data_IF_546570034397
#
_entry.id   IF_546570034397
#
_cell.length_a   1.000
_cell.length_b   1.000
_cell.length_c   1.000
_cell.angle_alpha   90.00
_cell.angle_beta   90.00
_cell.angle_gamma   90.00
#
_symmetry.space_group_name_H-M   'P 1'
#
loop_
_entity.id
_entity.type
_entity.pdbx_description
1 polymer ?
#
# COMPACT_ATOMS: atom_id res chain seq x y z
N UNK A 1 88.87 -128.26 78.79
CA UNK A 1 88.80 -127.58 77.44
C UNK A 1 87.60 -127.50 76.63
N UNK A 2 87.39 -128.20 76.62
CA UNK A 2 85.64 -128.14 75.61
C UNK A 2 84.35 -127.14 76.25
N UNK A 3 84.26 -127.36 77.58
CA UNK A 3 83.21 -126.27 78.13
C UNK A 3 83.64 -124.61 78.45
N UNK A 4 84.94 -124.45 78.17
CA UNK A 4 84.90 -123.13 77.92
C UNK A 4 85.06 -122.67 76.28
N UNK A 5 85.39 -123.52 75.32
CA UNK A 5 85.03 -123.09 74.25
C UNK A 5 83.57 -123.10 73.98
N UNK A 6 82.39 -123.84 74.63
CA UNK A 6 81.37 -123.61 74.42
C UNK A 6 80.77 -122.45 75.15
N UNK A 7 81.22 -122.15 76.25
CA UNK A 7 80.95 -120.77 76.74
C UNK A 7 81.38 -119.71 76.08
N UNK A 8 82.60 -119.54 75.18
CA UNK A 8 82.82 -118.81 74.46
C UNK A 8 81.91 -118.55 73.47
N UNK A 9 81.80 -119.79 72.37
CA UNK A 9 80.71 -118.91 71.61
C UNK A 9 79.38 -118.99 71.52
N UNK A 10 79.12 -119.36 72.77
CA UNK A 10 77.58 -118.52 73.20
C UNK A 10 77.50 -117.30 73.89
N UNK A 11 79.03 -116.88 74.32
CA UNK A 11 79.30 -115.27 74.07
C UNK A 11 79.56 -114.56 73.19
N UNK A 12 80.18 -115.02 72.13
CA UNK A 12 80.02 -114.58 70.80
C UNK A 12 79.09 -114.32 69.89
N UNK A 13 78.33 -115.83 70.29
CA UNK A 13 76.77 -115.47 69.78
C UNK A 13 75.89 -114.25 70.86
N UNK A 14 76.04 -114.39 71.63
CA UNK A 14 75.30 -112.83 72.08
C UNK A 14 75.57 -111.68 71.93
N UNK A 15 77.28 -111.94 71.75
CA UNK A 15 77.61 -110.33 71.21
C UNK A 15 77.53 -109.74 69.74
N UNK A 16 77.25 -111.00 69.24
CA UNK A 16 76.72 -110.62 67.67
C UNK A 16 75.11 -110.60 67.49
N UNK A 17 74.26 -110.75 68.37
CA UNK A 17 73.22 -111.21 68.56
C UNK A 17 72.61 -109.60 69.25
N UNK A 18 73.37 -108.96 70.29
CA UNK A 18 73.67 -107.73 70.90
C UNK A 18 73.51 -106.29 69.66
N UNK A 19 74.69 -106.88 68.48
CA UNK A 19 75.20 -106.28 68.03
C UNK A 19 74.27 -105.97 67.10
N UNK A 20 73.28 -107.38 66.75
CA UNK A 20 72.80 -107.03 65.24
C UNK A 20 71.22 -106.43 65.97
N UNK A 21 71.13 -106.30 67.08
CA UNK A 21 69.79 -105.61 67.93
C UNK A 21 70.15 -104.08 68.15
N UNK A 22 71.21 -103.78 68.27
CA UNK A 22 72.10 -102.11 68.25
C UNK A 22 71.50 -101.90 66.98
N UNK A 23 72.19 -102.28 65.88
CA UNK A 23 71.87 -101.79 64.46
C UNK A 23 70.29 -101.79 64.41
N UNK A 24 69.70 -102.84 64.56
CA UNK A 24 68.00 -102.83 64.46
C UNK A 24 67.22 -101.33 65.23
N UNK A 25 67.80 -101.25 66.11
CA UNK A 25 67.44 -100.35 67.50
C UNK A 25 68.01 -98.86 66.96
N UNK A 26 68.73 -98.90 66.15
CA UNK A 26 69.67 -97.62 65.70
C UNK A 26 69.12 -97.55 63.97
N UNK A 27 69.04 -98.39 63.26
CA UNK A 27 68.36 -98.01 62.15
C UNK A 27 66.86 -97.78 62.18
N UNK A 28 66.26 -98.53 63.21
CA UNK A 28 64.70 -97.78 63.67
C UNK A 28 64.70 -96.32 64.27
N UNK A 29 65.66 -96.19 65.26
CA UNK A 29 65.56 -94.72 65.23
C UNK A 29 66.48 -93.76 64.25
N UNK A 30 67.08 -94.05 63.36
CA UNK A 30 66.92 -93.15 62.24
C UNK A 30 65.71 -93.46 60.99
N UNK A 31 65.16 -94.47 61.22
CA UNK A 31 64.15 -94.27 60.49
C UNK A 31 62.79 -93.23 61.18
N UNK A 32 62.49 -93.23 62.84
CA UNK A 32 61.96 -92.31 63.30
C UNK A 32 62.89 -90.91 63.45
N UNK A 33 63.73 -90.71 62.99
CA UNK A 33 64.48 -89.53 62.96
C UNK A 33 63.93 -88.52 61.61
N UNK A 34 63.73 -90.09 60.24
CA UNK A 34 63.79 -89.43 59.44
C UNK A 34 62.11 -88.70 59.00
N UNK A 35 61.27 -89.76 59.74
CA UNK A 35 60.05 -89.69 59.50
C UNK A 35 59.35 -88.08 60.36
N UNK A 36 60.29 -87.91 61.50
CA UNK A 36 59.62 -86.59 62.10
C UNK A 36 60.52 -85.55 61.66
N UNK A 37 61.58 -85.85 60.52
CA UNK A 37 62.14 -84.95 59.70
C UNK A 37 60.72 -84.51 58.56
N UNK A 38 60.45 -85.36 58.29
CA UNK A 38 59.65 -85.32 57.16
C UNK A 38 58.04 -84.66 57.76
N UNK A 39 57.80 -85.24 58.82
CA UNK A 39 56.66 -84.46 59.64
C UNK A 39 56.86 -82.97 59.65
N UNK A 40 58.33 -82.56 60.08
CA UNK A 40 58.32 -81.05 60.34
C UNK A 40 58.73 -80.73 59.10
N UNK A 41 59.23 -81.20 58.28
CA UNK A 41 59.42 -80.66 56.60
C UNK A 41 57.85 -79.76 56.37
N UNK A 42 56.98 -81.32 56.28
CA UNK A 42 55.56 -80.79 55.88
C UNK A 42 54.79 -79.83 56.77
N UNK A 43 54.69 -80.05 58.21
CA UNK A 43 54.31 -78.87 59.03
C UNK A 43 55.17 -77.34 58.52
N UNK A 44 56.39 -77.01 58.32
CA UNK A 44 57.07 -76.51 57.95
C UNK A 44 55.74 -75.46 56.41
N UNK A 45 56.21 -76.66 55.57
CA UNK A 45 55.44 -75.99 54.35
C UNK A 45 54.05 -75.47 54.68
N UNK A 46 52.91 -76.33 55.68
CA UNK A 46 51.58 -76.29 55.56
C UNK A 46 51.24 -74.63 56.74
N UNK A 47 52.66 -74.53 57.29
CA UNK A 47 53.05 -73.03 58.09
C UNK A 47 53.14 -72.03 56.72
N UNK A 48 53.87 -72.44 56.26
CA UNK A 48 54.34 -71.66 55.27
C UNK A 48 53.31 -70.97 53.94
N UNK A 49 52.56 -72.07 53.60
CA UNK A 49 51.46 -72.13 52.68
C UNK A 49 50.47 -71.26 53.43
N UNK A 50 50.03 -71.62 55.31
CA UNK A 50 48.93 -70.85 55.56
C UNK A 50 49.32 -69.36 55.79
N UNK A 51 50.63 -68.99 55.77
CA UNK A 51 51.31 -67.17 55.77
C UNK A 51 51.03 -66.75 54.30
N UNK A 52 51.46 -67.72 53.61
CA UNK A 52 51.28 -66.75 51.66
C UNK A 52 49.71 -66.60 51.28
N UNK A 53 48.86 -67.89 51.70
CA UNK A 53 47.42 -67.62 51.70
C UNK A 53 46.76 -66.29 52.60
N UNK A 54 47.50 -66.03 53.91
CA UNK A 54 47.18 -64.79 54.76
C UNK A 54 47.37 -63.40 54.38
N UNK A 55 48.92 -63.39 53.76
CA UNK A 55 49.23 -62.50 52.57
C UNK A 55 48.42 -62.29 51.58
N UNK A 56 48.07 -62.87 50.55
CA UNK A 56 47.25 -62.61 49.65
C UNK A 56 46.05 -62.15 49.93
N UNK A 57 45.43 -62.70 51.25
CA UNK A 57 44.10 -62.16 51.92
C UNK A 57 43.80 -60.94 52.15
N UNK A 58 45.51 -60.55 52.56
CA UNK A 58 45.65 -59.30 53.69
C UNK A 58 45.91 -58.46 52.08
N UNK A 59 46.72 -59.02 51.03
CA UNK A 59 46.45 -57.80 49.54
C UNK A 59 45.34 -57.56 48.88
N UNK A 60 44.61 -58.81 48.75
CA UNK A 60 42.97 -58.65 48.33
C UNK A 60 42.10 -57.47 48.90
N UNK A 61 42.21 -57.66 50.15
CA UNK A 61 41.47 -56.72 51.18
C UNK A 61 42.12 -54.97 50.44
N UNK A 62 43.15 -54.75 50.84
CA UNK A 62 44.21 -54.03 50.33
C UNK A 62 43.80 -53.26 49.17
N UNK A 63 43.95 -54.08 47.97
CA UNK A 63 43.58 -53.87 46.57
C UNK A 63 42.12 -53.10 46.59
N UNK A 64 41.18 -53.91 47.07
CA UNK A 64 39.63 -53.28 47.20
C UNK A 64 39.36 -51.99 47.86
N UNK A 65 40.39 -51.89 48.98
CA UNK A 65 40.69 -50.56 49.68
C UNK A 65 40.53 -49.93 49.13
N UNK A 66 41.70 -49.73 48.10
CA UNK A 66 42.65 -48.68 47.32
C UNK A 66 41.47 -48.60 45.91
N UNK A 67 40.86 -49.27 45.66
CA UNK A 67 39.99 -49.15 44.60
C UNK A 67 38.62 -48.54 45.01
N UNK A 68 38.16 -48.79 46.40
CA UNK A 68 37.09 -48.33 46.61
C UNK A 68 37.46 -46.80 47.38
N UNK A 69 38.63 -46.16 47.71
CA UNK A 69 39.36 -44.97 47.94
C UNK A 69 39.36 -44.05 46.40
N UNK A 70 40.15 -44.93 45.90
CA UNK A 70 39.81 -44.51 44.02
C UNK A 70 38.74 -43.95 43.58
N UNK A 71 37.59 -44.76 44.17
CA UNK A 71 35.93 -44.54 43.22
C UNK A 71 35.57 -43.55 43.81
N UNK A 72 36.07 -42.92 45.08
CA UNK A 72 35.47 -41.86 46.39
C UNK A 72 35.74 -40.99 45.84
N UNK A 73 37.28 -41.15 45.35
CA UNK A 73 37.53 -39.42 44.97
C UNK A 73 37.37 -39.27 43.73
N UNK A 74 37.49 -40.13 42.86
CA UNK A 74 36.72 -39.58 41.38
C UNK A 74 35.21 -39.51 41.57
N UNK A 75 34.32 -39.63 42.23
CA UNK A 75 33.36 -39.16 42.67
C UNK A 75 33.46 -38.07 43.07
N UNK A 76 33.97 -37.38 43.21
CA UNK A 76 34.25 -36.16 44.48
C UNK A 76 34.72 -35.25 43.51
N UNK A 77 35.58 -35.64 42.79
CA UNK A 77 36.13 -34.70 41.29
C UNK A 77 34.95 -34.63 40.58
N UNK A 78 34.43 -35.76 40.31
CA UNK A 78 33.01 -35.45 39.23
C UNK A 78 31.91 -34.40 39.70
N UNK A 79 31.96 -34.41 40.98
CA UNK A 79 30.61 -33.77 41.82
C UNK A 79 31.30 -32.42 41.78
N UNK A 80 32.42 -32.35 41.54
CA UNK A 80 33.02 -30.70 42.05
C UNK A 80 33.05 -30.25 40.36
N UNK A 81 33.16 -31.24 39.56
CA UNK A 81 33.31 -30.72 37.93
C UNK A 81 31.78 -30.52 37.35
N UNK A 82 30.69 -30.96 37.93
CA UNK A 82 29.44 -30.66 37.85
C UNK A 82 28.82 -29.36 38.67
N UNK A 83 29.55 -29.26 40.19
CA UNK A 83 29.19 -27.83 40.50
C UNK A 83 30.02 -26.80 39.82
N UNK A 84 31.02 -26.64 39.07
CA UNK A 84 31.67 -25.61 38.13
C UNK A 84 30.77 -25.54 37.09
N UNK A 85 30.71 -26.76 36.72
CA UNK A 85 29.90 -26.24 35.37
C UNK A 85 28.83 -25.92 35.44
N UNK A 86 27.94 -26.16 36.66
CA UNK A 86 26.46 -26.11 37.32
C UNK A 86 26.62 -24.32 37.46
N UNK A 87 28.07 -23.81 38.05
CA UNK A 87 28.17 -22.44 38.20
C UNK A 87 28.41 -21.56 36.80
N UNK A 88 29.68 -22.20 36.21
CA UNK A 88 29.05 -21.60 34.66
C UNK A 88 28.07 -21.34 34.14
N UNK A 89 27.35 -22.56 33.74
CA UNK A 89 26.10 -22.20 33.21
C UNK A 89 25.07 -20.92 33.95
N UNK A 90 25.22 -21.04 35.10
CA UNK A 90 24.34 -19.88 35.87
C UNK A 90 25.20 -18.69 35.48
N UNK A 91 26.57 -18.76 35.27
CA UNK A 91 26.84 -17.34 35.46
C UNK A 91 26.40 -16.72 33.20
N UNK A 92 26.75 -18.07 32.57
CA UNK A 92 26.03 -17.74 31.11
C UNK A 92 24.84 -17.36 31.00
N UNK A 93 23.79 -17.86 32.06
CA UNK A 93 22.55 -17.55 31.68
C UNK A 93 22.36 -15.76 32.16
N UNK A 94 22.93 -15.81 33.99
CA UNK A 94 22.68 -14.31 34.20
C UNK A 94 23.37 -13.72 32.99
N UNK A 95 24.02 -13.75 32.28
CA UNK A 95 24.98 -12.43 31.02
C UNK A 95 24.21 -12.70 30.36
N UNK A 96 22.82 -13.63 29.84
CA UNK A 96 22.09 -13.90 28.67
C UNK A 96 21.15 -13.17 28.66
N UNK A 97 20.70 -13.22 30.19
CA UNK A 97 19.47 -12.28 30.87
C UNK A 97 19.74 -10.45 30.71
N UNK A 98 20.77 -10.62 30.73
CA UNK A 98 21.44 -9.20 31.53
C UNK A 98 21.88 -8.52 29.75
N UNK A 99 21.91 -9.53 28.91
CA UNK A 99 22.22 -8.95 27.13
C UNK A 99 20.82 -8.68 26.73
N UNK A 100 19.63 -9.93 27.27
CA UNK A 100 18.73 -9.39 26.56
C UNK A 100 17.92 -8.25 27.63
N UNK A 101 17.87 -7.84 28.79
CA UNK A 101 17.50 -6.95 29.56
C UNK A 101 17.91 -5.68 28.83
N UNK A 102 19.18 -5.47 28.38
CA UNK A 102 19.62 -4.34 27.77
C UNK A 102 19.56 -4.10 26.39
N UNK A 103 19.07 -5.45 25.59
CA UNK A 103 18.65 -5.19 24.01
C UNK A 103 17.03 -4.84 24.49
N UNK A 104 16.33 -5.08 25.31
CA UNK A 104 14.87 -4.42 25.95
C UNK A 104 15.07 -2.90 25.91
N UNK A 105 15.90 -2.81 26.63
CA UNK A 105 16.33 -1.33 27.11
C UNK A 105 16.77 -0.58 25.72
N UNK A 106 17.47 -0.98 24.93
CA UNK A 106 17.45 -0.55 23.36
C UNK A 106 16.32 -0.41 22.52
N UNK A 107 15.75 -1.64 22.63
CA UNK A 107 14.48 -1.42 21.84
C UNK A 107 13.74 -0.62 21.87
N UNK A 108 13.29 0.21 23.32
CA UNK A 108 12.57 0.53 24.00
C UNK A 108 12.87 2.51 23.55
N UNK A 109 14.18 2.58 23.88
CA UNK A 109 14.98 3.93 23.54
C UNK A 109 14.96 3.95 21.99
N UNK A 110 15.22 3.12 20.79
CA UNK A 110 15.00 2.88 19.49
C UNK A 110 13.56 3.66 18.98
N UNK A 111 12.64 2.85 19.70
CA UNK A 111 10.69 3.25 19.75
C UNK A 111 10.68 4.63 20.36
N UNK A 112 11.45 5.20 21.45
CA UNK A 112 10.70 6.43 21.79
C UNK A 112 11.64 7.67 21.12
N UNK A 113 12.59 7.23 20.35
CA UNK A 113 13.40 7.97 19.45
C UNK A 113 13.03 8.39 18.00
N UNK A 114 12.10 7.21 17.98
CA UNK A 114 11.52 7.03 16.38
C UNK A 114 9.55 7.73 16.83
N UNK A 115 9.41 7.99 17.87
CA UNK A 115 8.05 8.21 18.13
C UNK A 115 8.51 10.39 18.38
N UNK A 116 9.53 10.46 18.71
CA UNK A 116 10.33 11.75 18.94
C UNK A 116 10.28 12.76 17.62
N UNK A 117 10.87 11.67 16.34
CA UNK A 117 11.18 12.09 15.03
C UNK A 117 9.61 12.13 14.16
N UNK A 118 8.85 10.80 14.46
CA UNK A 118 7.99 11.52 14.06
C UNK A 118 6.66 12.36 14.49
N UNK A 119 6.74 12.33 15.85
CA UNK A 119 6.13 14.18 16.12
C UNK A 119 6.51 15.36 15.79
N UNK A 120 8.30 15.35 15.13
CA UNK A 120 8.86 16.29 15.00
C UNK A 120 8.79 16.95 13.68
N UNK A 121 8.19 15.35 12.81
CA UNK A 121 8.02 15.13 11.36
C UNK A 121 6.82 16.21 11.14
N UNK A 122 5.92 16.15 12.10
CA UNK A 122 4.53 15.92 11.97
C UNK A 122 3.93 17.40 12.26
N UNK A 123 4.87 17.92 13.64
CA UNK A 123 5.09 19.32 13.60
C UNK A 123 5.31 20.34 12.57
N UNK A 124 7.13 19.74 12.01
CA UNK A 124 7.10 20.64 10.65
C UNK A 124 6.31 20.35 9.38
N UNK A 125 5.55 19.27 8.79
CA UNK A 125 4.67 19.62 8.39
C UNK A 125 3.28 20.25 8.54
N UNK A 126 2.90 20.36 10.10
CA UNK A 126 1.96 21.13 9.98
C UNK A 126 2.57 22.94 10.01
N UNK A 127 3.84 22.98 10.08
CA UNK A 127 4.00 24.87 10.36
C UNK A 127 4.19 25.01 8.47
N UNK A 128 4.75 23.91 7.51
CA UNK A 128 4.92 24.09 6.45
C UNK A 128 3.20 24.28 5.90
N UNK A 129 2.03 23.49 6.66
CA UNK A 129 1.56 23.54 6.17
C UNK A 129 0.58 25.06 6.17
N UNK A 130 0.98 25.54 7.58
CA UNK A 130 0.22 26.69 8.10
C UNK A 130 1.16 28.07 6.93
N UNK A 131 2.76 27.58 6.81
CA UNK A 131 3.13 28.82 5.95
C UNK A 131 2.17 28.80 4.91
N UNK A 132 2.29 27.46 3.77
CA UNK A 132 1.30 27.21 2.83
C UNK A 132 0.33 28.49 2.70
N UNK A 133 -0.44 28.17 3.49
CA UNK A 133 -1.73 28.56 3.90
C UNK A 133 -1.71 30.20 4.01
N UNK A 134 -0.96 30.64 4.50
CA UNK A 134 -0.36 32.26 4.79
C UNK A 134 0.07 32.93 4.13
N UNK A 135 0.68 32.23 3.05
CA UNK A 135 1.19 32.80 1.75
C UNK A 135 0.12 32.57 0.57
N UNK A 136 -0.62 31.36 0.89
CA UNK A 136 -2.14 31.76 -0.19
C UNK A 136 -3.15 32.91 0.13
N UNK A 137 -3.22 32.70 1.33
CA UNK A 137 -4.00 33.85 1.83
C UNK A 137 -3.60 35.61 1.22
N UNK A 138 -1.96 35.57 1.46
CA UNK A 138 -1.39 36.75 0.77
C UNK A 138 -1.51 37.34 -0.46
N UNK A 139 -1.71 35.68 -1.12
CA UNK A 139 -1.72 36.10 -2.45
C UNK A 139 -3.11 36.39 -2.85
N UNK A 140 -4.35 35.61 -2.19
CA UNK A 140 -5.62 35.88 -3.13
C UNK A 140 -5.80 37.01 -2.14
N UNK A 141 -4.95 37.50 -0.95
CA UNK A 141 -5.57 39.07 -0.58
C UNK A 141 -4.74 39.94 -1.71
N UNK A 142 -3.65 40.19 -2.51
CA UNK A 142 -2.65 40.72 -3.62
C UNK A 142 -4.09 40.47 -4.96
N UNK A 143 -4.34 39.38 -5.40
CA UNK A 143 -5.13 39.22 -6.15
C UNK A 143 -6.60 40.01 -5.86
N UNK A 144 -7.09 39.85 -4.82
CA UNK A 144 -8.58 40.48 -4.54
C UNK A 144 -7.87 42.25 -4.78
N UNK A 145 -6.96 42.48 -4.33
CA UNK A 145 -6.32 44.25 -4.44
C UNK A 145 -6.75 44.61 -5.78
N UNK A 146 -6.09 43.87 -6.53
CA UNK A 146 -5.67 43.94 -7.79
C UNK A 146 -6.94 43.99 -8.84
N UNK A 147 -7.84 43.16 -9.15
CA UNK A 147 -9.41 42.68 -9.08
C UNK A 147 -9.73 44.60 -8.81
N UNK A 148 -10.44 44.78 -7.48
CA UNK A 148 -10.90 46.08 -7.10
C UNK A 148 -10.13 47.26 -7.47
N UNK A 149 -8.85 47.09 -7.72
CA UNK A 149 -8.52 48.57 -8.33
C UNK A 149 -8.65 48.20 -10.09
N UNK A 150 -8.63 47.41 -10.71
CA UNK A 150 -9.44 47.31 -11.94
C UNK A 150 -10.87 47.72 -11.96
N UNK A 151 -11.84 47.29 -11.50
CA UNK A 151 -13.24 46.89 -11.03
C UNK A 151 -13.35 48.60 -10.85
N UNK A 152 -12.17 49.56 -9.96
CA UNK A 152 -12.76 50.73 -10.05
C UNK A 152 -12.18 51.69 -11.31
N UNK A 153 -11.09 51.12 -11.98
CA UNK A 153 -10.60 52.49 -12.86
C UNK A 153 -11.69 51.76 -14.23
N UNK A 154 -12.49 50.32 -14.09
CA UNK A 154 -13.05 50.14 -15.29
C UNK A 154 -14.51 51.04 -15.21
N UNK A 155 -15.10 51.67 -13.51
CA UNK A 155 -16.13 52.24 -13.50
C UNK A 155 -15.80 53.61 -13.58
N UNK A 156 -14.69 53.71 -12.94
CA UNK A 156 -14.21 55.10 -13.66
C UNK A 156 -13.76 56.00 -15.39
N UNK A 157 -13.93 54.90 -16.09
CA UNK A 157 -13.33 54.99 -16.97
C UNK A 157 -14.88 54.97 -17.71
N UNK A 158 -15.63 53.96 -17.47
CA UNK A 158 -17.82 54.14 -17.40
C UNK A 158 -18.39 55.62 -17.51
N UNK A 159 -17.95 56.03 -16.36
CA UNK A 159 -18.48 56.95 -16.02
C UNK A 159 -17.30 58.52 -16.73
N UNK A 160 -16.67 58.82 -17.26
CA UNK A 160 -16.17 59.12 -18.11
C UNK A 160 -16.45 59.08 -19.34
N UNK A 161 -16.85 57.82 -19.89
CA UNK A 161 -17.45 58.26 -21.03
C UNK A 161 -19.02 58.62 -20.89
N UNK A 162 -19.59 58.09 -20.19
CA UNK A 162 -21.00 58.38 -19.81
C UNK A 162 -21.06 59.84 -19.97
N UNK A 163 -20.21 60.54 -19.00
CA UNK A 163 -20.17 62.72 -19.31
C UNK A 163 -19.71 63.12 -20.40
N UNK A 164 -19.02 62.11 -21.54
CA UNK A 164 -18.84 62.14 -22.65
C UNK A 164 -19.75 62.39 -23.37
N UNK A 165 -20.78 61.00 -23.38
CA UNK A 165 -21.93 60.94 -24.11
C UNK A 165 -22.70 61.77 -23.77
N UNK A 166 -22.97 62.47 -22.85
CA UNK A 166 -23.89 63.51 -22.50
C UNK A 166 -23.32 65.07 -22.66
N UNK A 167 -22.05 65.04 -22.39
CA UNK A 167 -21.67 66.21 -23.31
C UNK A 167 -21.43 66.31 -25.01
N UNK A 168 -21.94 64.98 -25.13
CA UNK A 168 -21.86 65.10 -27.13
C UNK A 168 -23.50 65.40 -26.91
N UNK A 169 -24.61 64.75 -26.66
CA UNK A 169 -25.95 65.29 -26.75
C UNK A 169 -26.49 66.24 -26.35
N UNK A 170 -25.87 67.18 -25.54
CA UNK A 170 -25.94 68.14 -24.70
C UNK A 170 -25.32 69.47 -25.85
N UNK A 171 -24.17 69.30 -26.54
CA UNK A 171 -23.60 70.30 -27.26
C UNK A 171 -24.65 69.83 -29.33
N UNK A 172 -24.95 68.64 -29.42
CA UNK A 172 -26.26 68.59 -30.33
C UNK A 172 -27.18 69.18 -29.99
N UNK A 173 -28.07 69.16 -28.90
CA UNK A 173 -29.55 69.66 -28.60
C UNK A 173 -28.88 70.92 -28.83
N UNK A 174 -27.72 71.86 -28.26
CA UNK A 174 -27.75 73.43 -28.50
C UNK A 174 -27.11 73.89 -29.53
N UNK A 175 -26.46 72.79 -30.51
CA UNK A 175 -26.59 73.00 -31.87
C UNK A 175 -27.79 72.62 -32.67
N UNK A 176 -29.05 72.20 -32.24
CA UNK A 176 -29.92 71.76 -33.04
C UNK A 176 -31.12 73.07 -32.41
N UNK A 177 -30.56 73.37 -31.07
CA UNK A 177 -31.62 74.38 -30.62
C UNK A 177 -31.20 76.19 -31.41
N UNK A 178 -30.09 76.29 -31.22
CA UNK A 178 -29.40 77.28 -32.33
C UNK A 178 -29.62 77.41 -33.64
N UNK A 179 -30.31 76.01 -34.49
CA UNK A 179 -30.28 76.26 -35.71
C UNK A 179 -31.94 76.08 -35.76
N UNK A 180 -32.62 76.31 -34.61
CA UNK A 180 -33.97 76.59 -34.81
C UNK A 180 -34.56 77.65 -34.20
N UNK A 181 -33.72 78.45 -33.56
CA UNK A 181 -33.54 79.81 -33.27
C UNK A 181 -33.42 80.67 -34.88
N UNK A 182 -32.02 80.29 -34.97
CA UNK A 182 -31.88 80.91 -36.40
C UNK A 182 -33.00 80.60 -37.34
N UNK A 183 -33.50 79.23 -37.46
CA UNK A 183 -34.39 79.50 -38.48
C UNK A 183 -35.90 80.23 -38.15
N UNK A 184 -36.48 80.33 -36.86
CA UNK A 184 -37.55 81.31 -36.39
C UNK A 184 -37.22 82.82 -36.38
N UNK A 185 -35.84 83.12 -36.39
CA UNK A 185 -35.16 84.43 -37.14
C UNK A 185 -35.47 84.41 -38.41
N UNK A 186 -34.95 83.56 -39.20
CA UNK A 186 -34.79 83.68 -40.57
C UNK A 186 -36.59 84.15 -41.24
N UNK A 187 -37.48 83.04 -40.14
CA UNK A 187 -38.67 83.03 -40.75
C UNK A 187 -39.51 83.82 -40.69
N UNK A 188 -39.17 84.70 -38.97
CA UNK A 188 -39.02 86.45 -38.61
C UNK A 188 -39.40 87.36 -39.44
N UNK A 189 -37.69 87.35 -40.06
CA UNK A 189 -37.67 88.13 -41.03
C UNK A 189 -37.83 88.15 -42.70
N UNK A 190 -38.19 86.97 -42.60
CA UNK A 190 -39.01 86.76 -43.77
C UNK A 190 -40.64 86.90 -43.98
N UNK A 191 -41.46 86.89 -42.77
CA UNK A 191 -42.63 87.64 -42.64
C UNK A 191 -42.51 88.80 -42.39
N UNK A 192 -41.26 89.57 -41.76
CA UNK A 192 -41.10 91.17 -41.71
C UNK A 192 -40.71 91.62 -43.52
N UNK A 193 -40.05 91.06 -44.13
CA UNK A 193 -39.96 91.11 -45.14
C UNK A 193 -41.33 91.47 -45.76
N UNK A 194 -42.53 90.20 -45.95
CA UNK A 194 -43.35 89.85 -46.63
C UNK A 194 -44.53 91.19 -46.30
N UNK A 195 -44.34 91.17 -44.86
CA UNK A 195 -45.23 92.30 -44.15
C UNK A 195 -44.90 93.81 -44.91
N UNK A 196 -43.46 94.05 -44.76
CA UNK A 196 -43.29 95.20 -45.70
C UNK A 196 -43.44 95.51 -47.25
N UNK A 197 -43.01 94.21 -47.97
CA UNK A 197 -43.72 94.14 -49.52
C UNK A 197 -45.10 93.53 -49.52
N UNK A 198 -46.21 93.66 -48.33
CA UNK A 198 -47.24 93.52 -48.40
C UNK A 198 -47.69 95.45 -47.92
N UNK A 199 -47.10 96.03 -47.18
CA UNK A 199 -47.56 97.87 -47.14
C UNK A 199 -46.64 98.11 -47.89
N UNK A 200 -46.00 97.96 -48.90
CA UNK A 200 -45.40 98.05 -49.56
C UNK A 200 -46.09 98.37 -51.47
N UNK A 201 -46.72 97.05 -51.36
CA UNK A 201 -48.18 96.37 -51.94
C UNK A 201 -49.46 97.33 -51.71
N UNK A 202 -49.55 97.74 -50.20
CA UNK A 202 -50.41 98.42 -50.35
C UNK A 202 -50.59 100.15 -50.37
N UNK A 203 -49.13 100.38 -49.96
CA UNK A 203 -49.02 101.96 -50.83
C UNK A 203 -49.21 101.79 -52.32
N UNK A 204 -48.33 101.20 -52.77
CA UNK A 204 -48.46 100.60 -54.66
C UNK A 204 -49.81 100.64 -54.61
N UNK A 205 -50.60 99.79 -54.16
CA UNK A 205 -52.23 99.69 -54.53
C UNK A 205 -52.96 101.05 -54.27
N UNK A 206 -52.42 101.73 -53.37
CA UNK A 206 -53.34 103.02 -53.23
C UNK A 206 -52.61 104.40 -54.20
N UNK A 207 -51.40 104.04 -54.55
CA UNK A 207 -51.15 105.11 -55.88
C UNK A 207 -51.55 104.40 -57.18
N UNK A 208 -51.74 103.10 -57.17
CA UNK A 208 -51.88 102.42 -58.13
C UNK A 208 -54.08 102.69 -58.82
N UNK A 209 -54.80 102.73 -57.38
CA UNK A 209 -55.99 102.97 -57.82
C UNK A 209 -56.08 104.36 -58.38
N UNK A 210 -54.68 105.77 -58.23
CA UNK A 210 -54.98 106.88 -58.65
C UNK A 210 -54.32 106.74 -59.84
N UNK A 211 -53.62 106.15 -60.36
CA UNK A 211 -52.82 105.63 -61.70
C UNK A 211 -53.58 104.73 -62.88
N UNK A 212 -54.59 104.29 -62.27
CA UNK A 212 -54.90 103.01 -63.13
C UNK A 212 -56.21 103.78 -63.75
N UNK A 213 -56.55 105.45 -62.98
CA UNK A 213 -57.40 106.16 -63.69
C UNK A 213 -57.12 107.18 -65.13
N UNK A 214 -55.81 107.01 -64.72
CA UNK A 214 -54.74 107.83 -65.84
C UNK A 214 -54.11 106.87 -67.05
N UNK A 215 -53.70 105.83 -66.54
CA UNK A 215 -53.20 104.66 -67.74
C UNK A 215 -54.32 103.73 -68.09
N UNK A 216 -55.12 103.92 -68.05
CA UNK A 216 -56.57 103.09 -68.92
C UNK A 216 -56.64 103.83 -70.32
N UNK A 217 -55.87 104.67 -70.90
CA UNK A 217 -55.64 105.34 -71.83
C UNK A 217 -54.46 105.34 -72.82
N UNK A 218 -53.65 104.93 -72.30
CA UNK A 218 -52.21 104.21 -72.90
C UNK A 218 -51.61 103.08 -72.66
N UNK A 219 -52.40 102.28 -73.88
CA UNK A 219 -51.47 101.18 -74.57
C UNK A 219 -51.48 100.36 -73.15
N UNK A 220 -52.72 99.40 -74.09
CA UNK A 220 -52.96 98.55 -75.60
C UNK A 220 -51.48 98.41 -76.59
N UNK A 221 -50.20 99.04 -76.12
CA UNK A 221 -48.87 99.03 -76.89
C UNK A 221 -48.03 97.62 -76.15
N UNK A 222 -47.74 96.58 -76.76
CA UNK A 222 -46.97 95.82 -76.59
C UNK A 222 -46.63 95.30 -75.01
N UNK A 223 -46.83 94.03 -74.84
CA UNK A 223 -47.28 92.70 -76.12
C UNK A 223 -45.76 92.56 -76.66
N UNK A 224 -44.87 92.69 -75.74
CA UNK A 224 -43.25 92.64 -76.13
C UNK A 224 -42.25 92.14 -75.33
N UNK A 225 -41.80 90.61 -74.88
CA UNK A 225 -41.09 89.90 -74.37
C UNK A 225 -41.42 89.66 -72.66
N UNK A 226 -42.18 88.53 -72.50
CA UNK A 226 -42.44 87.01 -73.67
C UNK A 226 -41.17 86.62 -74.04
N UNK A 227 -39.52 86.54 -73.36
CA UNK A 227 -38.32 86.06 -73.59
C UNK A 227 -37.37 85.62 -72.32
N UNK A 228 -38.23 85.54 -71.39
CA UNK A 228 -36.67 85.35 -70.21
C UNK A 228 -37.38 84.11 -69.63
N UNK A 229 -38.73 83.22 -70.59
CA UNK A 229 -39.19 81.74 -69.42
C UNK A 229 -37.86 80.64 -70.19
N UNK A 230 -36.64 80.65 -70.85
CA UNK A 230 -36.44 80.16 -70.99
C UNK A 230 -34.36 79.79 -70.34
N UNK A 231 -34.48 80.14 -69.13
CA UNK A 231 -32.83 80.18 -68.79
C UNK A 231 -32.83 79.49 -67.17
N UNK A 232 -34.04 78.89 -67.06
CA UNK A 232 -34.35 77.88 -65.90
C UNK A 232 -34.31 76.62 -65.98
N UNK A 233 -34.20 75.60 -66.98
CA UNK A 233 -34.45 74.30 -67.27
C UNK A 233 -32.68 73.39 -67.21
N UNK A 234 -31.41 74.62 -66.92
CA UNK A 234 -30.07 73.98 -67.30
C UNK A 234 -30.11 74.13 -66.42
N UNK A 235 -29.98 74.01 -65.09
CA UNK A 235 -29.67 74.10 -63.79
C UNK A 235 -29.34 72.77 -63.00
N UNK A 236 -30.41 72.13 -63.21
CA UNK A 236 -30.78 70.47 -62.66
C UNK A 236 -30.66 69.78 -63.43
N UNK A 237 -29.60 69.51 -64.44
CA UNK A 237 -29.27 68.34 -64.94
C UNK A 237 -27.59 67.74 -64.57
N UNK A 238 -26.73 69.38 -63.59
CA UNK A 238 -25.26 68.89 -63.41
C UNK A 238 -25.55 68.48 -62.23
N UNK A 239 -26.39 68.10 -60.94
CA UNK A 239 -26.45 67.75 -59.37
C UNK A 239 -26.90 66.37 -59.68
N UNK A 240 -27.25 65.06 -60.66
CA UNK A 240 -27.26 63.97 -60.53
C UNK A 240 -26.24 63.11 -60.73
N UNK A 241 -25.71 63.76 -61.73
CA UNK A 241 -23.96 62.74 -61.56
C UNK A 241 -22.97 62.94 -60.70
N UNK A 242 -23.50 63.92 -60.14
CA UNK A 242 -21.96 63.67 -58.27
C UNK A 242 -22.16 62.55 -57.30
N UNK A 243 -23.93 62.42 -57.34
CA UNK A 243 -24.26 61.63 -55.99
C UNK A 243 -24.16 59.54 -56.26
N UNK A 244 -23.79 59.58 -58.08
CA UNK A 244 -23.95 58.00 -58.39
C UNK A 244 -22.68 57.45 -58.05
N UNK A 245 -21.76 58.02 -58.07
CA UNK A 245 -20.44 57.89 -57.62
C UNK A 245 -19.64 57.67 -56.51
N UNK A 246 -20.71 58.46 -55.40
CA UNK A 246 -20.33 58.38 -53.82
C UNK A 246 -20.82 57.13 -53.48
N UNK A 247 -21.82 56.48 -53.55
CA UNK A 247 -22.57 55.41 -53.69
C UNK A 247 -22.18 54.10 -53.63
N UNK A 248 -21.71 53.86 -54.78
CA UNK A 248 -21.30 52.49 -55.27
C UNK A 248 -19.70 52.19 -54.76
N UNK A 249 -19.33 53.62 -54.38
CA UNK A 249 -17.38 53.09 -53.68
C UNK A 249 -17.44 52.93 -51.82
N UNK A 250 -19.07 53.04 -51.92
CA UNK A 250 -19.28 52.40 -50.52
C UNK A 250 -19.84 51.27 -50.22
N UNK A 251 -20.47 50.89 -51.03
CA UNK A 251 -21.09 49.58 -51.51
C UNK A 251 -19.70 48.15 -51.43
N UNK A 252 -18.95 48.77 -52.27
CA UNK A 252 -17.42 48.12 -52.45
C UNK A 252 -16.88 47.25 -51.12
N UNK A 253 -16.73 48.44 -50.30
CA UNK A 253 -15.86 48.67 -49.15
C UNK A 253 -16.31 47.80 -48.06
N UNK A 254 -17.63 47.93 -47.75
CA UNK A 254 -18.53 47.62 -47.02
C UNK A 254 -18.54 46.03 -47.19
N UNK A 255 -18.60 45.38 -48.23
CA UNK A 255 -18.61 43.63 -48.64
C UNK A 255 -17.46 43.51 -48.36
N UNK A 256 -16.01 43.95 -49.34
CA UNK A 256 -14.89 43.49 -48.52
C UNK A 256 -14.83 43.80 -46.84
N UNK A 257 -15.09 44.39 -46.56
CA UNK A 257 -14.86 44.19 -44.79
C UNK A 257 -16.29 43.00 -44.44
N UNK A 258 -17.01 42.99 -44.67
CA UNK A 258 -18.17 41.74 -44.45
C UNK A 258 -17.07 40.43 -44.50
N UNK A 259 -16.55 40.14 -46.15
CA UNK A 259 -16.23 39.06 -45.95
C UNK A 259 -14.65 38.89 -45.49
N UNK A 260 -13.71 39.79 -45.05
CA UNK A 260 -12.88 40.03 -44.10
C UNK A 260 -13.25 39.39 -42.53
N UNK A 261 -14.38 40.39 -41.84
CA UNK A 261 -14.68 40.25 -40.75
C UNK A 261 -15.51 38.40 -40.57
N UNK A 262 -16.31 37.88 -41.81
CA UNK A 262 -16.69 36.85 -41.77
C UNK A 262 -15.63 35.19 -41.81
N UNK A 263 -14.28 35.86 -42.48
CA UNK A 263 -13.15 34.65 -42.36
C UNK A 263 -12.92 35.12 -41.47
N UNK A 264 -12.44 35.82 -40.86
CA UNK A 264 -11.60 36.11 -39.13
C UNK A 264 -12.50 35.26 -38.21
N UNK A 265 -13.75 35.76 -38.44
CA UNK A 265 -14.77 34.93 -37.33
C UNK A 265 -14.90 33.67 -37.35
N UNK A 266 -14.86 33.14 -38.51
CA UNK A 266 -14.64 31.44 -38.81
C UNK A 266 -13.78 30.90 -38.21
N UNK A 267 -12.23 31.90 -38.78
CA UNK A 267 -11.21 31.25 -37.97
C UNK A 267 -10.71 31.50 -36.66
N UNK A 268 -11.55 32.28 -35.95
CA UNK A 268 -11.43 32.53 -34.50
C UNK A 268 -12.42 31.13 -34.08
N UNK A 269 -13.81 31.67 -34.62
CA UNK A 269 -14.74 30.07 -34.10
C UNK A 269 -14.32 28.57 -34.43
N UNK A 270 -13.29 28.25 -35.41
CA UNK A 270 -12.64 27.13 -35.60
C UNK A 270 -11.77 26.59 -34.36
N UNK A 271 -10.83 27.73 -34.56
CA UNK A 271 -9.57 27.90 -33.38
C UNK A 271 -10.45 27.63 -31.72
N UNK A 272 -11.27 28.22 -31.25
CA UNK A 272 -12.08 28.44 -30.27
C UNK A 272 -12.90 26.62 -30.32
N UNK A 273 -13.34 26.02 -31.08
CA UNK A 273 -13.53 24.65 -31.43
C UNK A 273 -12.37 23.87 -31.29
N UNK A 274 -11.63 24.10 -31.69
CA UNK A 274 -10.31 23.25 -31.10
C UNK A 274 -9.08 23.40 -30.31
N UNK A 275 -10.03 24.71 -29.32
CA UNK A 275 -9.47 24.50 -28.16
C UNK A 275 -10.26 24.64 -27.15
N UNK A 276 -11.59 24.51 -27.24
CA UNK A 276 -13.03 23.66 -26.62
C UNK A 276 -12.27 22.13 -26.82
N UNK A 277 -12.32 21.64 -27.99
CA UNK A 277 -12.31 19.85 -27.97
C UNK A 277 -10.80 19.42 -27.70
N UNK A 278 -10.30 20.61 -27.37
CA UNK A 278 -8.50 19.92 -27.09
C UNK A 278 -8.99 20.41 -25.62
N UNK A 279 -9.64 21.77 -24.80
CA UNK A 279 -9.97 21.38 -23.13
C UNK A 279 -11.10 19.97 -22.79
N UNK A 280 -11.86 19.89 -23.42
CA UNK A 280 -12.71 18.40 -23.44
C UNK A 280 -11.91 17.48 -23.60
N UNK A 281 -11.15 17.37 -24.18
CA UNK A 281 -10.04 15.56 -23.83
C UNK A 281 -9.38 15.70 -23.16
N UNK A 282 -9.00 17.17 -22.84
CA UNK A 282 -8.09 17.42 -21.53
C UNK A 282 -8.73 17.55 -19.92
N UNK A 283 -9.88 17.59 -20.36
CA UNK A 283 -11.37 17.62 -18.84
C UNK A 283 -11.47 16.16 -19.25
N UNK A 284 -11.94 15.35 -20.30
CA UNK A 284 -11.92 13.87 -20.29
C UNK A 284 -11.01 13.08 -19.52
N UNK A 285 -9.45 13.34 -19.93
CA UNK A 285 -8.21 12.58 -19.65
C UNK A 285 -8.11 13.06 -18.33
N UNK A 286 -8.29 14.58 -17.65
CA UNK A 286 -7.76 14.68 -16.44
C UNK A 286 -8.96 14.14 -15.43
N UNK A 287 -10.54 13.81 -15.99
CA UNK A 287 -11.71 13.40 -15.08
C UNK A 287 -11.45 11.84 -15.68
N UNK A 288 -10.88 11.26 -16.40
CA UNK A 288 -10.65 9.66 -16.48
C UNK A 288 -9.37 9.37 -15.72
N UNK A 289 -8.25 10.04 -15.44
CA UNK A 289 -7.27 10.08 -14.45
C UNK A 289 -7.64 10.25 -13.08
N UNK A 290 -9.02 11.53 -12.69
CA UNK A 290 -9.30 11.78 -11.64
C UNK A 290 -10.18 10.27 -11.06
N UNK A 291 -11.16 9.88 -12.05
CA UNK A 291 -11.87 8.76 -11.76
C UNK A 291 -10.91 7.38 -11.57
N UNK A 292 -9.81 7.63 -12.09
CA UNK A 292 -9.04 6.16 -12.19
C UNK A 292 -8.20 6.39 -10.56
N UNK A 293 -7.72 7.62 -10.20
CA UNK A 293 -7.37 7.83 -8.89
C UNK A 293 -8.47 7.85 -7.88
N UNK A 294 -9.68 8.44 -7.83
CA UNK A 294 -10.70 8.37 -7.27
C UNK A 294 -11.10 6.66 -7.17
N UNK A 295 -10.75 5.62 -8.16
CA UNK A 295 -11.26 4.46 -7.98
C UNK A 295 -10.33 3.55 -7.46
N UNK A 296 -9.11 4.34 -7.36
CA UNK A 296 -7.78 3.47 -6.51
C UNK A 296 -8.04 4.21 -5.16
N UNK A 297 -8.11 5.03 -4.83
CA UNK A 297 -8.59 6.14 -3.30
C UNK A 297 -10.04 5.75 -2.82
N UNK A 298 -10.96 5.19 -3.90
CA UNK A 298 -11.95 4.31 -3.40
C UNK A 298 -12.02 2.84 -3.27
N UNK A 299 -10.81 2.27 -4.11
CA UNK A 299 -10.79 0.82 -3.63
C UNK A 299 -9.49 0.76 -2.54
N UNK A 300 -9.12 1.96 -1.92
CA UNK A 300 -8.15 1.91 -1.13
C UNK A 300 -8.91 2.26 0.85
N UNK A 301 -9.72 3.65 0.57
CA UNK A 301 -10.77 4.10 1.24
C UNK A 301 -12.06 2.79 1.68
N UNK A 302 -12.14 1.95 0.55
CA UNK A 302 -13.23 1.06 1.02
C UNK A 302 -12.93 -0.20 1.16
N UNK A 303 -11.44 -0.50 1.35
CA UNK A 303 -10.24 -1.20 2.18
C UNK A 303 -10.25 -1.35 3.58
N UNK A 304 -10.71 0.57 3.80
CA UNK A 304 -10.05 1.11 5.45
C UNK A 304 -11.56 1.82 6.19
N UNK A 305 -12.97 1.96 5.05
CA UNK A 305 -14.09 2.35 5.77
C UNK A 305 -15.10 1.15 5.17
N UNK A 306 -14.80 -0.06 5.09
CA UNK A 306 -15.71 -1.29 4.97
C UNK A 306 -15.49 -1.70 6.74
N UNK A 307 -15.58 -0.66 7.92
CA UNK A 307 -15.62 -1.24 8.72
C UNK A 307 -16.51 -0.58 10.15
N UNK A 308 -17.39 0.61 9.19
CA UNK A 308 -18.47 1.53 9.85
C UNK A 308 -18.98 2.29 8.96
N UNK A 309 -19.79 1.35 8.40
CA UNK A 309 -21.57 2.34 8.33
C UNK A 309 -22.56 1.53 7.85
N UNK A 310 -23.73 1.19 8.55
CA UNK A 310 -25.09 1.22 8.28
C UNK A 310 -25.75 -0.23 8.20
N UNK A 311 -26.37 -0.20 9.68
CA UNK A 311 -27.75 -1.27 9.82
C UNK A 311 -28.64 -1.42 8.59
N UNK A 312 -28.65 -1.52 7.75
CA UNK A 312 -30.14 -1.83 7.12
C UNK A 312 -30.15 -2.94 6.00
N UNK A 313 -29.68 -4.45 5.84
CA UNK A 313 -29.77 -5.46 5.27
C UNK A 313 -29.43 -6.88 5.77
N UNK A 314 -29.94 -6.68 6.83
CA UNK A 314 -30.14 -8.62 7.47
C UNK A 314 -30.56 -9.46 6.88
N UNK A 315 -30.42 -10.03 5.69
CA UNK A 315 -31.09 -11.02 5.36
C UNK A 315 -29.59 -11.82 3.90
N UNK A 316 -29.19 -11.27 3.25
CA UNK A 316 -28.78 -11.78 2.19
C UNK A 316 -27.13 -11.52 2.18
N UNK A 317 -26.51 -11.11 3.06
CA UNK A 317 -25.16 -10.80 2.36
C UNK A 317 -24.47 -11.95 3.22
N UNK A 318 -24.88 -13.04 3.86
CA UNK A 318 -23.68 -13.81 5.02
C UNK A 318 -23.04 -14.40 3.26
N UNK A 319 -23.52 -15.15 2.06
CA UNK A 319 -23.37 -16.03 1.23
C UNK A 319 -22.56 -15.17 0.36
N UNK A 320 -22.57 -13.64 -0.27
CA UNK A 320 -21.62 -13.55 -0.49
C UNK A 320 -20.16 -13.00 -0.01
N UNK A 321 -19.87 -12.89 0.97
CA UNK A 321 -18.91 -12.69 2.04
C UNK A 321 -17.87 -13.94 2.13
N UNK A 322 -18.69 -15.46 1.73
CA UNK A 322 -18.19 -16.67 2.32
C UNK A 322 -17.11 -17.00 0.26
N UNK A 323 -17.72 -16.23 -0.17
CA UNK A 323 -16.95 -16.88 -1.89
C UNK A 323 -15.87 -16.13 -2.01
N UNK A 324 -16.33 -14.59 -1.49
CA UNK A 324 -14.66 -13.84 -1.62
C UNK A 324 -12.93 -14.44 -0.59
N UNK A 325 -13.75 -14.88 0.59
CA UNK A 325 -12.41 -15.57 1.43
C UNK A 325 -11.88 -16.98 0.43
N UNK A 326 -12.71 -17.45 0.15
CA UNK A 326 -12.10 -18.87 -0.60
C UNK A 326 -11.75 -18.69 -1.56
N UNK A 327 -11.67 -17.55 -2.65
CA UNK A 327 -10.56 -17.03 -3.59
C UNK A 327 -9.44 -16.71 -3.22
N UNK A 328 -9.40 -15.50 -2.22
CA UNK A 328 -8.09 -14.91 -2.17
C UNK A 328 -6.98 -16.13 -1.36
N UNK A 329 -7.89 -17.03 -0.58
CA UNK A 329 -7.20 -18.38 0.04
C UNK A 329 -6.72 -19.30 -1.18
N UNK A 330 -7.71 -19.54 -2.35
CA UNK A 330 -6.99 -20.26 -3.27
C UNK A 330 -5.75 -19.53 -4.20
N UNK A 331 -5.97 -18.39 -4.43
CA UNK A 331 -4.73 -17.55 -4.97
C UNK A 331 -3.43 -17.30 -4.53
N UNK A 332 -3.54 -17.44 -3.25
CA UNK A 332 -2.25 -17.67 -2.11
C UNK A 332 -1.75 -18.91 -2.29
N UNK A 333 -2.29 -20.28 -3.03
CA UNK A 333 -2.05 -21.74 -2.97
C UNK A 333 -1.24 -21.84 -3.80
N UNK A 334 -2.17 -21.45 -5.24
CA UNK A 334 -1.37 -20.89 -6.44
C UNK A 334 0.22 -20.46 -6.78
N UNK A 335 -0.08 -19.10 -5.97
CA UNK A 335 1.64 -18.44 -5.60
C UNK A 335 2.62 -19.25 -5.15
N UNK A 336 2.17 -20.11 -4.44
CA UNK A 336 2.85 -21.00 -3.80
C UNK A 336 3.24 -22.31 -4.50
N UNK A 337 3.02 -22.68 -5.04
CA UNK A 337 2.78 -24.05 -6.25
C UNK A 337 3.60 -23.62 -7.68
N UNK A 338 3.88 -22.38 -7.85
CA UNK A 338 4.57 -21.28 -8.76
C UNK A 338 6.29 -21.31 -8.10
N UNK A 339 5.98 -20.87 -6.57
CA UNK A 339 7.43 -21.10 -6.44
C UNK A 339 7.77 -22.42 -5.81
N UNK A 340 7.24 -23.80 -5.69
CA UNK A 340 7.81 -24.92 -5.90
C UNK A 340 7.96 -25.43 -6.89
N UNK A 341 7.71 -25.06 -8.29
CA UNK A 341 7.80 -25.20 -9.36
C UNK A 341 9.14 -24.69 -10.18
N UNK A 342 9.37 -23.13 -9.36
CA UNK A 342 10.25 -22.34 -9.68
C UNK A 342 11.82 -23.09 -9.12
N UNK A 343 11.73 -23.86 -7.80
CA UNK A 343 12.72 -24.55 -7.50
C UNK A 343 12.94 -25.89 -7.68
N UNK A 344 12.02 -26.46 -8.27
CA UNK A 344 12.37 -27.69 -8.71
C UNK A 344 12.99 -27.77 -9.77
N UNK A 345 12.65 -26.92 -10.42
CA UNK A 345 13.31 -26.36 -12.32
C UNK A 345 14.96 -25.55 -11.70
N UNK A 346 15.31 -25.02 -10.53
CA UNK A 346 16.41 -24.83 -10.10
C UNK A 346 17.53 -25.92 -9.23
N UNK A 347 16.51 -27.09 -8.81
CA UNK A 347 17.36 -28.08 -8.38
C UNK A 347 17.32 -29.26 -9.87
N UNK A 348 16.59 -29.08 -10.56
CA UNK A 348 16.94 -29.49 -12.14
C UNK A 348 18.30 -29.29 -12.76
N UNK A 349 18.41 -27.82 -12.45
CA UNK A 349 19.72 -27.46 -13.27
C UNK A 349 21.06 -27.26 -12.26
N UNK A 350 21.14 -27.53 -11.35
CA UNK A 350 21.97 -27.91 -10.24
C UNK A 350 22.34 -29.55 -10.40
N UNK A 351 21.44 -30.54 -10.97
CA UNK A 351 21.62 -32.00 -11.05
C UNK A 351 22.64 -32.00 -12.63
N UNK A 352 21.98 -30.64 -13.56
CA UNK A 352 22.65 -31.26 -14.95
C UNK A 352 24.00 -30.09 -14.58
N UNK A 353 24.26 -29.84 -13.97
CA UNK A 353 25.75 -28.95 -13.62
C UNK A 353 26.69 -29.63 -12.98
N UNK A 354 26.00 -31.00 -11.79
CA UNK A 354 26.81 -32.02 -11.45
C UNK A 354 27.35 -32.82 -12.12
N UNK A 355 26.13 -33.21 -13.40
CA UNK A 355 26.26 -34.38 -14.49
C UNK A 355 27.45 -33.78 -15.05
N UNK A 356 27.65 -32.37 -15.66
CA UNK A 356 28.51 -31.81 -16.68
C UNK A 356 30.16 -31.69 -15.96
N UNK A 357 29.88 -31.36 -14.68
CA UNK A 357 31.53 -31.56 -13.79
C UNK A 357 31.75 -32.71 -14.13
N UNK A 358 31.40 -33.89 -13.81
CA UNK A 358 31.91 -35.36 -13.79
C UNK A 358 32.61 -35.86 -15.12
N UNK A 359 31.80 -34.70 -16.48
CA UNK A 359 32.26 -35.29 -17.95
C UNK A 359 33.18 -34.02 -17.90
N UNK A 360 33.53 -33.19 -17.51
CA UNK A 360 34.59 -32.37 -17.88
C UNK A 360 36.00 -32.52 -17.47
N UNK A 361 37.40 -31.93 -18.56
CA UNK A 361 38.26 -31.85 -18.24
C UNK A 361 39.38 -31.71 -16.83
N UNK A 362 38.39 -31.52 -15.77
CA UNK A 362 38.93 -31.02 -14.53
C UNK A 362 39.90 -31.57 -13.84
N UNK A 363 40.84 -31.46 -12.87
CA UNK A 363 41.26 -32.60 -12.63
C UNK A 363 40.23 -33.11 -10.72
N UNK A 364 40.92 -34.02 -10.93
CA UNK A 364 40.00 -35.00 -9.55
C UNK A 364 39.55 -34.11 -8.14
N UNK A 365 40.49 -33.39 -8.04
CA UNK A 365 39.94 -32.67 -6.38
C UNK A 365 39.26 -31.16 -7.11
N UNK A 366 39.44 -30.71 -8.42
CA UNK A 366 38.45 -29.86 -9.03
C UNK A 366 37.06 -30.11 -8.82
N UNK A 367 37.12 -31.15 -9.92
CA UNK A 367 35.54 -31.94 -9.90
C UNK A 367 35.14 -32.34 -8.27
N UNK A 368 35.78 -32.59 -7.17
CA UNK A 368 35.43 -32.89 -6.06
C UNK A 368 34.41 -31.72 -4.59
N UNK A 369 35.50 -30.42 -5.73
CA UNK A 369 35.56 -29.08 -4.29
C UNK A 369 34.13 -28.66 -5.68
N UNK A 370 33.90 -28.65 -6.75
CA UNK A 370 32.63 -28.47 -7.59
C UNK A 370 31.26 -28.87 -7.69
N UNK A 371 31.54 -30.19 -6.90
CA UNK A 371 30.32 -31.60 -6.91
C UNK A 371 30.20 -31.02 -5.37
N UNK A 372 30.53 -30.65 -4.49
CA UNK A 372 30.39 -30.54 -3.09
C UNK A 372 29.66 -29.02 -3.08
N UNK A 373 29.96 -28.02 -3.98
CA UNK A 373 29.49 -27.02 -3.85
C UNK A 373 28.26 -27.33 -4.27
N UNK A 374 28.06 -27.96 -5.49
CA UNK A 374 26.92 -28.31 -6.03
C UNK A 374 25.52 -28.89 -5.06
N UNK A 375 26.29 -29.90 -4.45
CA UNK A 375 25.31 -30.51 -3.34
C UNK A 375 25.11 -29.70 -2.20
N UNK A 376 26.18 -28.63 -2.14
CA UNK A 376 25.34 -28.01 -0.82
C UNK A 376 24.28 -26.93 -1.38
N UNK A 377 24.52 -26.49 -2.52
CA UNK A 377 23.58 -25.82 -3.23
C UNK A 377 21.67 -26.57 -3.48
N UNK A 378 22.17 -27.62 -4.01
CA UNK A 378 20.72 -28.56 -4.34
C UNK A 378 20.10 -28.55 -2.90
N UNK A 379 20.85 -29.18 -1.57
CA UNK A 379 20.76 -29.58 -0.32
C UNK A 379 19.85 -28.20 0.14
N UNK A 380 20.10 -27.05 0.16
CA UNK A 380 19.50 -25.70 0.56
C UNK A 380 18.03 -25.52 -0.67
N UNK A 381 18.42 -25.84 -1.90
CA UNK A 381 16.88 -25.55 -2.46
C UNK A 381 15.97 -26.79 -2.08
N UNK A 382 16.12 -28.33 -2.16
CA UNK A 382 15.60 -29.16 -1.57
C UNK A 382 14.95 -28.81 -0.33
N UNK A 383 15.71 -27.80 0.91
CA UNK A 383 15.11 -27.78 2.29
C UNK A 383 14.08 -26.38 1.85
N UNK A 384 14.29 -25.60 0.90
CA UNK A 384 13.14 -24.89 0.57
C UNK A 384 11.88 -25.19 -0.46
N UNK A 385 12.24 -26.12 -1.16
CA UNK A 385 11.32 -27.04 -1.53
C UNK A 385 10.17 -27.83 -0.20
N UNK A 386 10.23 -28.05 0.48
CA UNK A 386 9.87 -28.98 1.25
C UNK A 386 8.67 -27.63 2.07
N UNK A 387 9.63 -26.97 2.32
CA UNK A 387 9.15 -25.63 3.08
C UNK A 387 8.04 -25.12 2.55
N UNK A 388 8.36 -25.32 1.72
CA UNK A 388 7.19 -24.90 0.27
C UNK A 388 6.11 -25.45 0.14
N UNK A 389 6.11 -26.66 0.27
CA UNK A 389 4.92 -27.82 0.09
C UNK A 389 4.66 -28.32 1.67
N UNK A 390 4.69 -28.04 2.88
CA UNK A 390 4.65 -28.17 4.05
C UNK A 390 3.36 -26.64 4.09
N UNK A 391 4.08 -25.41 3.51
CA UNK A 391 3.13 -24.35 3.78
C UNK A 391 1.51 -24.89 2.36
N UNK A 392 2.05 -25.21 1.00
CA UNK A 392 0.88 -25.73 0.71
C UNK A 392 0.05 -26.32 0.91
N UNK A 393 0.23 -27.71 1.38
CA UNK A 393 -0.27 -28.81 2.34
C UNK A 393 -0.97 -28.20 3.64
N UNK A 394 -0.57 -27.29 4.61
CA UNK A 394 -1.16 -26.68 5.52
C UNK A 394 -2.34 -25.73 5.20
N UNK A 395 -2.34 -25.07 3.87
CA UNK A 395 -2.82 -24.44 3.50
C UNK A 395 -3.88 -24.76 2.34
N UNK A 396 -4.43 -26.21 2.05
CA UNK A 396 -5.14 -27.04 2.11
C UNK A 396 -5.99 -28.03 2.68
N UNK A 397 -4.77 -28.42 3.94
CA UNK A 397 -5.91 -29.07 4.86
C UNK A 397 -6.40 -27.67 5.73
N UNK A 398 -5.93 -26.25 5.98
CA UNK A 398 -7.00 -25.32 6.32
C UNK A 398 -8.45 -25.36 5.58
N UNK A 399 -8.09 -25.62 4.34
CA UNK A 399 -9.70 -25.23 3.51
C UNK A 399 -10.47 -26.62 3.18
N UNK A 400 -9.68 -27.57 3.16
CA UNK A 400 -10.60 -28.79 3.76
C UNK A 400 -11.44 -28.54 5.29
N UNK A 401 -10.62 -27.96 6.19
CA UNK A 401 -11.34 -28.10 7.55
C UNK A 401 -12.50 -27.02 7.38
N UNK A 402 -11.92 -26.01 6.59
CA UNK A 402 -13.06 -25.01 6.63
C UNK A 402 -14.64 -25.65 5.61
N UNK A 403 -14.48 -26.39 4.51
CA UNK A 403 -15.23 -27.18 3.56
C UNK A 403 -15.91 -28.33 4.70
N UNK A 404 -15.14 -28.95 5.58
CA UNK A 404 -15.88 -29.57 6.50
C UNK A 404 -16.57 -28.81 7.20
N UNK A 405 -16.64 -27.84 7.90
CA UNK A 405 -17.02 -27.00 8.49
C UNK A 405 -18.32 -26.50 8.02
N UNK A 406 -18.24 -25.86 6.62
CA UNK A 406 -19.24 -25.54 5.98
C UNK A 406 -20.49 -26.70 5.85
N UNK A 407 -19.57 -27.64 5.21
CA UNK A 407 -20.43 -28.73 5.15
C UNK A 407 -21.77 -29.28 6.37
N UNK A 408 -21.25 -29.46 7.62
CA UNK A 408 -21.67 -29.47 8.60
C UNK A 408 -22.93 -28.97 9.18
N UNK A 409 -22.32 -27.07 8.89
CA UNK A 409 -23.08 -26.29 9.27
C UNK A 409 -24.49 -26.19 8.44
N UNK A 410 -24.35 -26.16 7.25
CA UNK A 410 -25.71 -26.99 6.21
C UNK A 410 -26.07 -28.04 6.63
N UNK A 411 -25.78 -28.65 6.57
CA UNK A 411 -26.10 -30.04 7.17
C UNK A 411 -26.91 -30.06 8.57
N UNK A 412 -26.23 -29.26 9.42
CA UNK A 412 -27.43 -28.77 10.64
C UNK A 412 -28.56 -27.77 10.47
N UNK A 413 -28.01 -26.84 9.63
CA UNK A 413 -29.06 -26.03 9.36
C UNK A 413 -30.35 -26.19 8.71
N UNK A 414 -30.12 -27.62 7.72
CA UNK A 414 -31.24 -27.85 6.86
C UNK A 414 -31.81 -28.76 7.96
N UNK A 415 -31.29 -29.61 8.88
CA UNK A 415 -32.03 -30.60 9.65
C UNK A 415 -33.12 -29.35 10.73
N UNK A 416 -31.89 -28.50 11.16
CA UNK A 416 -32.88 -27.37 11.84
C UNK A 416 -34.35 -26.91 11.28
N UNK A 417 -33.97 -26.56 9.73
CA UNK A 417 -35.27 -26.16 8.89
C UNK A 417 -36.27 -27.12 8.65
N UNK A 418 -36.03 -28.18 8.42
CA UNK A 418 -36.97 -29.40 8.54
C UNK A 418 -37.77 -29.91 10.31
N UNK A 419 -37.08 -29.52 11.16
CA UNK A 419 -37.78 -30.10 12.11
C UNK A 419 -38.44 -28.53 12.86
N UNK A 420 -37.99 -27.52 12.20
CA UNK A 420 -38.88 -26.23 12.98
C UNK A 420 -40.26 -25.97 11.67
N UNK A 421 -39.68 -26.41 10.52
CA UNK A 421 -40.45 -26.00 9.22
C UNK A 421 -42.02 -27.57 9.99
N UNK A 422 -41.69 -28.36 10.62
CA UNK A 422 -42.66 -29.32 10.92
C UNK A 422 -43.81 -29.07 11.95
N UNK A 423 -43.33 -28.66 13.38
CA UNK A 423 -43.88 -27.67 14.06
C UNK A 423 -44.50 -26.56 14.26
N UNK A 424 -44.73 -25.68 13.35
CA UNK A 424 -44.92 -24.36 13.00
C UNK A 424 -46.41 -24.94 12.19
N UNK A 425 -46.62 -26.11 11.95
CA UNK A 425 -48.02 -26.69 11.32
C UNK A 425 -48.97 -27.06 12.19
N UNK A 426 -48.95 -27.38 13.14
CA UNK A 426 -49.26 -27.95 13.72
C UNK A 426 -50.17 -26.83 15.20
N UNK A 427 -49.43 -25.94 15.35
CA UNK A 427 -50.38 -24.70 16.18
C UNK A 427 -51.51 -24.32 15.23
N UNK A 428 -51.73 -23.99 14.26
CA UNK A 428 -52.68 -23.18 13.29
C UNK A 428 -53.87 -24.33 13.47
N UNK A 429 -54.00 -25.74 13.50
CA UNK A 429 -54.74 -26.32 13.34
C UNK A 429 -55.53 -26.81 14.66
N UNK A 430 -55.32 -26.61 15.73
CA UNK A 430 -55.53 -26.34 17.32
C UNK A 430 -56.91 -25.21 17.34
N UNK A 431 -56.59 -24.26 16.91
CA UNK A 431 -57.28 -22.73 17.53
C UNK A 431 -58.88 -23.38 16.49
N UNK A 432 -58.76 -23.77 15.45
CA UNK A 432 -59.97 -24.06 14.55
C UNK A 432 -60.80 -25.26 14.90
N UNK A 433 -60.60 -25.64 15.79
CA UNK A 433 -61.46 -26.71 16.37
C UNK A 433 -61.71 -26.51 17.83
N UNK A 434 -62.31 -25.61 18.52
CA UNK A 434 -62.72 -25.21 19.31
C UNK A 434 -63.72 -23.89 19.17
N UNK A 435 -64.00 -23.37 17.72
CA UNK A 435 -65.48 -22.71 17.46
C UNK A 435 -66.46 -23.44 17.89
N UNK A 436 -66.79 -23.97 19.10
CA UNK A 436 -68.08 -24.42 19.94
C UNK A 436 -69.41 -23.33 19.69
N UNK A 437 -70.44 -24.09 18.54
CA UNK A 437 -71.53 -23.73 18.25
C UNK A 437 -72.26 -23.28 19.39
N UNK A 438 -72.84 -22.40 20.28
CA UNK A 438 -73.61 -22.39 21.18
C UNK A 438 -74.96 -22.06 20.43
N UNK A 439 -75.53 -22.78 20.54
CA UNK A 439 -77.19 -22.80 20.05
C UNK A 439 -78.20 -22.11 21.46
N UNK A 440 -78.55 -21.51 21.04
CA UNK A 440 -79.66 -20.45 21.90
C UNK A 440 -81.24 -20.54 21.13
N UNK A 441 -81.55 -22.03 21.18
CA UNK A 441 -83.26 -21.69 21.34
C UNK A 441 -83.50 -21.02 22.82
N UNK A 442 -84.44 -19.69 22.48
CA UNK A 442 -85.84 -19.91 23.75
C UNK A 442 -86.35 -18.37 22.62
N UNK A 443 -88.10 -19.13 22.22
CA UNK A 443 -89.24 -18.28 22.57
C UNK A 443 -88.99 -17.03 21.95
#
# INVERSE_FOLDING_TARGET
>A
MEKRRVEERVRQEREREEKIERRRRERERRRRRREERKRQEQEEREREEREREERERQERMERRRRRRRRRREERKRQEQEEREEGKRQEQEEREKEERERQERMERRRRREERKRQEQEERERERQEQEEREREERIERRRRRRKERKRQEQEKRERQEREREREERIEKRRRREERKRREQEEREREERERQEREEREREERERQERMERRRRRREERERQEREREERERQEQEERERQEREREERERQEQEERERQERERQEREREERERQERERQERERQEQEEREREERERQEREREREEGNEGDQQEEDTGRTAAHLKRGLVSNLRIRYLEHQRDQLTKAISKTYQKEEAICTGDDTPEVKEIRTWRQQGKRRMLLRKQQKTEEKIQRKREKLRARMDQEDEEWRAGLFSRMVTGFFRGYTSFNLALLGVSVQTDSD
#
